data_IF_909362640387
#
_entry.id   IF_909362640387
#
_cell.length_a   1.000
_cell.length_b   1.000
_cell.length_c   1.000
_cell.angle_alpha   90.00
_cell.angle_beta   90.00
_cell.angle_gamma   90.00
#
_symmetry.space_group_name_H-M   'P 1'
#
loop_
_entity.id
_entity.type
_entity.pdbx_description
1 polymer ?
#
# COMPACT_ATOMS: atom_id res chain seq x y z
N UNK A 1 12.15 -6.52 -16.93
CA UNK A 1 12.15 -6.83 -15.81
C UNK A 1 11.13 -8.26 -14.96
N UNK A 2 11.67 -8.58 -14.39
CA UNK A 2 10.81 -9.85 -13.96
C UNK A 2 10.24 -10.00 -12.46
N UNK A 3 9.20 -9.60 -12.04
CA UNK A 3 8.09 -9.81 -11.04
C UNK A 3 8.48 -10.73 -10.09
N UNK A 4 9.31 -10.34 -8.91
CA UNK A 4 9.81 -11.73 -7.60
C UNK A 4 8.83 -11.61 -7.11
N UNK A 5 7.66 -12.81 -7.35
CA UNK A 5 6.73 -13.14 -6.54
C UNK A 5 7.19 -13.23 -5.00
N UNK A 6 8.32 -14.19 -4.94
CA UNK A 6 8.49 -14.83 -4.10
C UNK A 6 8.98 -13.57 -2.91
N UNK A 7 9.64 -12.27 -3.78
CA UNK A 7 10.56 -11.62 -2.64
C UNK A 7 8.96 -10.03 -2.11
N UNK A 8 7.54 -10.43 -2.94
CA UNK A 8 7.04 -9.77 -2.47
C UNK A 8 5.92 -10.83 -1.37
N UNK A 9 5.96 -11.57 -1.54
CA UNK A 9 5.49 -12.76 -0.47
C UNK A 9 6.40 -12.38 0.64
N UNK A 10 7.71 -12.84 0.88
CA UNK A 10 8.22 -12.34 2.07
C UNK A 10 7.98 -11.07 2.42
N UNK A 11 8.04 -9.86 1.86
CA UNK A 11 7.68 -8.64 2.44
C UNK A 11 6.26 -8.80 3.17
N UNK A 12 5.07 -9.42 2.41
CA UNK A 12 3.94 -9.21 3.20
C UNK A 12 3.98 -10.61 4.59
N UNK A 13 4.76 -11.30 4.31
CA UNK A 13 4.53 -12.01 5.98
C UNK A 13 5.70 -11.33 6.78
N UNK A 14 6.81 -10.68 6.44
CA UNK A 14 7.37 -9.73 7.23
C UNK A 14 6.47 -8.79 7.86
N UNK A 15 5.62 -8.14 7.01
CA UNK A 15 4.80 -7.28 7.78
C UNK A 15 3.85 -7.53 8.40
N UNK A 16 3.13 -9.00 8.03
CA UNK A 16 1.93 -9.97 8.83
C UNK A 16 2.63 -10.09 10.38
N UNK A 17 3.96 -10.68 10.22
CA UNK A 17 5.20 -10.70 11.74
C UNK A 17 4.91 -9.43 12.62
N UNK A 18 5.11 -8.57 11.82
CA UNK A 18 5.12 -7.21 12.21
C UNK A 18 3.90 -6.27 13.54
N UNK A 19 2.80 -6.69 12.81
CA UNK A 19 1.80 -6.45 12.70
C UNK A 19 1.01 -7.54 14.02
N UNK A 20 1.63 -8.41 14.27
CA UNK A 20 0.47 -9.38 14.66
C UNK A 20 0.12 -8.80 16.27
N UNK A 21 1.37 -8.37 17.19
CA UNK A 21 1.15 -7.85 18.43
C UNK A 21 -0.19 -6.58 17.98
N UNK A 22 -0.55 -6.51 16.93
CA UNK A 22 -2.06 -5.18 16.93
C UNK A 22 -3.07 -5.86 16.67
N UNK A 23 -3.03 -7.19 16.17
CA UNK A 23 -4.42 -7.74 15.76
C UNK A 23 -4.12 -8.61 14.82
N UNK A 24 -4.78 -9.42 14.93
CA UNK A 24 -5.04 -10.76 14.06
C UNK A 24 -5.33 -10.33 12.29
N UNK A 25 -3.87 -10.89 11.92
CA UNK A 25 -4.22 -10.48 10.28
C UNK A 25 -3.73 -11.88 8.86
N UNK A 26 -4.13 -11.72 8.18
CA UNK A 26 -4.03 -12.38 7.04
C UNK A 26 -3.68 -12.29 5.71
N UNK A 27 -2.46 -13.31 5.17
CA UNK A 27 -2.54 -12.44 3.70
C UNK A 27 -3.94 -12.80 3.03
N UNK A 28 -4.20 -12.04 2.21
CA UNK A 28 -5.30 -11.86 0.58
C UNK A 28 -4.40 -12.81 0.25
N UNK A 29 -5.67 -14.22 -0.46
CA UNK A 29 -5.33 -15.18 -1.48
C UNK A 29 -5.62 -14.53 -3.08
N UNK A 30 -6.24 -13.55 -2.62
CA UNK A 30 -6.68 -13.06 -4.02
C UNK A 30 -5.54 -12.12 -4.92
N UNK A 31 -5.18 -12.48 -5.66
CA UNK A 31 -4.07 -12.00 -6.38
C UNK A 31 -4.60 -10.09 -7.08
N UNK A 32 -5.80 -10.33 -7.48
CA UNK A 32 -6.81 -8.75 -7.98
C UNK A 32 -7.20 -8.31 -7.19
N UNK A 33 -6.66 -8.91 -5.48
CA UNK A 33 -7.44 -7.59 -4.24
C UNK A 33 -6.67 -6.63 -4.37
N UNK A 34 -7.21 -5.25 -4.22
CA UNK A 34 -6.66 -4.25 -4.02
C UNK A 34 -5.81 -3.92 -2.39
N UNK A 35 -6.08 -5.38 -1.61
CA UNK A 35 -5.45 -4.75 -0.25
C UNK A 35 -4.51 -6.51 -0.53
N UNK A 36 -3.09 -6.44 0.20
CA UNK A 36 -2.38 -7.74 0.72
C UNK A 36 -2.50 -8.13 2.10
N UNK A 37 -2.93 -7.59 3.09
CA UNK A 37 -3.37 -8.23 4.24
C UNK A 37 -4.99 -7.65 4.91
N UNK A 38 -5.19 -8.47 5.40
CA UNK A 38 -6.77 -8.63 5.94
C UNK A 38 -7.20 -8.45 7.48
N UNK A 39 -7.76 -7.94 8.55
CA UNK A 39 -7.81 -8.74 9.77
C UNK A 39 -8.20 -7.87 10.56
N UNK A 40 -8.79 -7.58 11.81
CA UNK A 40 -9.44 -7.07 13.10
C UNK A 40 -8.35 -6.58 14.01
N UNK A 41 -8.71 -4.91 13.88
CA UNK A 41 -8.25 -4.47 15.33
C UNK A 41 -9.20 -3.69 15.95
N UNK A 42 -8.83 -4.14 17.00
CA UNK A 42 -10.34 -3.54 18.25
C UNK A 42 -11.63 -4.06 17.46
N UNK A 43 -11.41 -4.94 17.17
CA UNK A 43 -12.87 -5.41 16.43
C UNK A 43 -13.24 -4.66 15.39
N UNK A 44 -12.32 -3.64 14.82
CA UNK A 44 -12.87 -3.46 13.81
C UNK A 44 -11.68 -3.80 12.53
N UNK A 45 -12.92 -4.48 11.45
CA UNK A 45 -12.32 -4.96 9.85
C UNK A 45 -11.10 -4.08 9.58
N UNK A 46 -9.84 -4.31 9.44
CA UNK A 46 -8.73 -3.39 8.72
C UNK A 46 -8.01 -4.19 7.70
N UNK A 47 -7.52 -3.73 6.73
CA UNK A 47 -7.20 -3.92 5.00
C UNK A 47 -5.82 -2.76 5.45
N UNK A 48 -4.79 -3.65 4.84
CA UNK A 48 -3.66 -3.05 4.56
C UNK A 48 -3.29 -3.62 2.72
N UNK A 49 -2.74 -2.70 2.63
CA UNK A 49 -2.13 -2.45 1.48
C UNK A 49 -0.67 -1.99 1.43
N UNK A 50 0.64 -2.94 0.94
CA UNK A 50 1.71 -3.11 1.23
C UNK A 50 2.35 -2.64 -0.45
N UNK A 51 3.28 -1.15 0.33
CA UNK A 51 4.51 -1.22 -1.04
C UNK A 51 5.82 -0.70 -0.13
N UNK A 52 6.71 -1.61 -0.98
CA UNK A 52 8.03 -1.44 -1.40
C UNK A 52 8.48 -0.56 -1.99
N UNK A 53 9.56 0.31 -1.45
CA UNK A 53 10.57 1.38 -1.71
C UNK A 53 11.92 1.18 -1.54
N UNK A 54 13.12 1.18 -2.60
CA UNK A 54 14.34 0.99 -2.73
C UNK A 54 14.81 1.93 -1.53
N UNK A 55 14.63 3.33 -0.94
CA UNK A 55 14.99 3.85 -1.01
C UNK A 55 14.07 5.16 -0.03
N UNK A 56 14.91 5.41 1.00
CA UNK A 56 13.68 6.26 2.44
C UNK A 56 13.94 7.66 1.25
N UNK A 57 12.96 8.39 1.05
CA UNK A 57 12.36 9.75 0.63
C UNK A 57 11.94 10.58 1.70
N UNK A 58 12.06 11.51 1.35
CA UNK A 58 10.95 12.82 2.65
C UNK A 58 9.61 12.31 2.07
N UNK A 59 9.57 12.90 0.32
CA UNK A 59 7.95 12.54 -0.18
C UNK A 59 7.64 11.08 -0.69
N UNK A 60 6.85 10.25 -0.21
CA UNK A 60 6.47 9.28 -1.89
C UNK A 60 5.42 9.99 -2.45
N UNK A 61 4.59 8.71 -3.32
CA UNK A 61 3.58 9.13 -4.16
C UNK A 61 2.97 7.60 -3.96
N UNK A 62 1.55 7.76 -4.67
CA UNK A 62 0.79 6.43 -5.00
C UNK A 62 -0.16 6.78 -6.40
N UNK A 63 -0.42 5.50 -6.80
CA UNK A 63 -1.90 6.19 -8.02
C UNK A 63 -2.86 7.03 -7.23
N UNK A 64 -3.25 7.77 -7.64
CA UNK A 64 -4.77 8.09 -6.89
C UNK A 64 -5.53 6.91 -7.36
N UNK A 65 -5.72 6.59 -8.46
CA UNK A 65 -6.40 5.18 -8.87
C UNK A 65 -6.90 4.56 -7.55
N UNK A 66 -5.81 3.60 -6.90
CA UNK A 66 -5.15 3.02 -6.03
C UNK A 66 -5.83 3.09 -5.21
N UNK A 67 -5.63 4.58 -4.78
CA UNK A 67 -6.47 5.42 -3.00
C UNK A 67 -7.76 5.07 -3.26
N UNK A 68 -8.32 5.50 -4.79
CA UNK A 68 -9.96 6.32 -4.53
C UNK A 68 -10.27 4.33 -4.44
N UNK A 69 -9.74 3.11 -5.29
CA UNK A 69 -10.46 1.67 -4.99
C UNK A 69 -10.13 1.40 -3.63
N UNK A 70 -9.53 2.15 -2.69
CA UNK A 70 -9.31 1.09 -1.20
C UNK A 70 -10.20 2.37 -1.02
N UNK A 71 -10.45 3.23 -0.98
CA UNK A 71 -11.37 4.29 -0.66
C UNK A 71 -13.12 3.63 -0.66
N UNK A 72 -13.00 3.12 -1.97
CA UNK A 72 -14.52 2.87 -2.53
C UNK A 72 -15.12 1.50 -1.41
N UNK A 73 -14.12 0.48 -0.94
CA UNK A 73 -14.54 -0.66 -0.26
C UNK A 73 -15.15 0.19 1.05
N UNK A 74 -14.76 0.85 1.36
CA UNK A 74 -15.07 1.69 2.53
C UNK A 74 -16.61 2.05 2.57
N UNK A 75 -17.00 2.43 1.33
CA UNK A 75 -18.38 2.92 1.18
C UNK A 75 -19.11 2.17 0.72
N UNK A 76 -19.07 0.97 0.54
CA UNK A 76 -19.57 -0.68 0.29
C UNK A 76 -19.90 -1.29 1.50
N UNK A 77 -19.12 -0.87 2.61
CA UNK A 77 -19.77 -2.03 3.63
C UNK A 77 -20.57 -0.70 4.69
N UNK A 78 -21.18 -1.43 5.29
CA UNK A 78 -22.26 -0.59 6.36
C UNK A 78 -21.01 -0.87 7.52
N UNK A 79 -20.43 -1.50 7.99
CA UNK A 79 -19.48 -1.82 9.19
C UNK A 79 -18.58 -0.92 8.98
N UNK A 80 -17.69 -0.32 10.22
CA UNK A 80 -16.75 0.07 10.47
C UNK A 80 -15.41 -0.46 9.62
N UNK A 81 -14.47 0.17 8.60
CA UNK A 81 -13.38 -0.50 8.23
C UNK A 81 -12.41 0.41 8.62
N UNK A 82 -11.42 -0.06 8.34
CA UNK A 82 -9.80 0.54 8.89
C UNK A 82 -9.27 0.10 7.01
N UNK A 83 -8.46 1.38 6.66
CA UNK A 83 -7.58 1.09 5.54
C UNK A 83 -6.34 1.70 5.37
N UNK A 84 -5.36 0.50 5.50
CA UNK A 84 -4.04 1.16 5.78
C UNK A 84 -2.90 1.26 4.17
N UNK A 85 -2.14 1.94 4.16
CA UNK A 85 -1.13 1.55 3.28
C UNK A 85 0.31 1.69 4.46
N UNK A 86 0.93 0.39 4.23
CA UNK A 86 1.87 0.07 4.70
C UNK A 86 3.42 0.18 3.25
N UNK A 87 4.16 1.15 4.18
CA UNK A 87 5.40 1.78 3.31
C UNK A 87 6.24 0.76 3.43
N UNK A 88 7.37 -0.07 3.39
CA UNK A 88 8.35 -0.89 3.23
C UNK A 88 10.03 -0.19 2.90
N UNK A 89 10.77 -0.05 3.50
CA UNK A 89 12.09 0.58 3.24
C UNK A 89 13.17 -0.29 3.76
N UNK A 90 13.77 -1.72 3.42
CA UNK A 90 14.39 -1.80 4.05
C UNK A 90 13.48 -3.06 5.07
N UNK A 91 14.42 -2.81 6.15
CA UNK A 91 13.41 -3.05 7.67
C UNK A 91 12.86 -2.56 8.57
N UNK A 92 12.32 -1.16 7.98
CA UNK A 92 11.34 0.02 8.25
C UNK A 92 9.99 -0.58 7.63
N UNK A 93 8.80 -0.28 8.64
CA UNK A 93 7.73 -0.37 7.79
C UNK A 93 6.99 0.87 8.26
N UNK A 94 6.44 1.76 7.15
CA UNK A 94 5.91 3.07 7.83
C UNK A 94 4.19 2.67 7.58
N UNK A 95 3.50 3.02 8.39
CA UNK A 95 1.78 2.75 8.41
C UNK A 95 1.07 3.95 8.14
N UNK A 96 0.35 4.42 7.09
CA UNK A 96 -0.31 5.56 6.51
C UNK A 96 -1.57 5.39 6.67
N UNK A 97 -2.85 6.11 7.62
CA UNK A 97 -4.10 6.06 6.69
C UNK A 97 -4.32 6.24 5.88
N UNK A 98 -4.71 5.77 4.55
CA UNK A 98 -5.55 5.91 3.40
C UNK A 98 -6.37 6.88 3.37
N UNK A 99 -7.31 7.78 4.37
CA UNK A 99 -7.74 9.00 4.06
C UNK A 99 -7.38 9.94 4.71
N UNK A 100 -5.95 9.73 5.44
CA UNK A 100 -5.38 11.02 5.70
C UNK A 100 -4.33 10.97 4.09
N UNK A 101 -3.51 9.68 3.92
CA UNK A 101 -3.45 10.36 2.30
C UNK A 101 -3.91 11.34 1.38
N UNK A 102 -5.37 10.43 1.49
CA UNK A 102 -6.25 11.50 0.54
C UNK A 102 -6.59 12.97 0.80
N UNK A 103 -6.77 13.04 2.69
CA UNK A 103 -6.74 14.60 2.80
C UNK A 103 -6.05 15.59 3.04
N UNK A 104 -4.56 14.78 3.11
CA UNK A 104 -3.36 15.81 3.46
C UNK A 104 -2.66 15.93 2.45
N UNK A 105 -2.68 14.82 1.22
CA UNK A 105 -1.70 14.82 0.21
C UNK A 105 -1.80 15.35 -0.70
N UNK A 106 -0.90 15.88 -1.78
CA UNK A 106 -1.16 17.05 -2.93
C UNK A 106 -1.46 16.01 -3.80
N UNK A 107 -2.44 16.27 -5.41
CA UNK A 107 -2.77 15.67 -6.23
C UNK A 107 -1.52 16.02 -7.34
N UNK A 108 -1.08 15.15 -7.89
CA UNK A 108 -0.13 15.92 -9.27
C UNK A 108 -0.38 14.72 -10.43
N UNK A 109 -0.16 15.34 -11.70
CA UNK A 109 0.16 14.32 -12.89
C UNK A 109 1.34 14.47 -13.33
N UNK A 110 1.76 13.53 -13.45
CA UNK A 110 3.12 12.97 -13.70
C UNK A 110 3.15 11.90 -15.30
N UNK A 111 4.17 11.93 -15.85
CA UNK A 111 3.87 11.11 -17.21
C UNK A 111 5.54 9.67 -16.59
N UNK A 112 4.41 8.50 -16.57
CA UNK A 112 4.93 7.42 -16.59
C UNK A 112 4.69 6.47 -17.52
N UNK A 113 5.48 5.53 -18.03
CA UNK A 113 5.25 4.45 -18.46
C UNK A 113 3.98 3.51 -18.73
N UNK A 114 3.03 3.54 -19.90
CA UNK A 114 2.30 2.43 -19.48
C UNK A 114 2.27 0.78 -18.87
N UNK A 115 2.22 0.48 -17.95
CA UNK A 115 2.07 -1.08 -17.87
C UNK A 115 1.15 -1.90 -18.46
N UNK A 116 1.67 -2.73 -19.15
CA UNK A 116 0.51 -3.70 -20.56
C UNK A 116 0.40 -4.97 -19.16
N UNK A 117 1.55 -5.49 -18.95
CA UNK A 117 0.99 -6.78 -18.31
C UNK A 117 2.37 -7.24 -17.13
N UNK A 118 1.87 -8.48 -16.64
CA UNK A 118 3.03 -8.70 -15.86
C UNK A 118 4.21 -9.53 -16.59
N UNK A 119 4.37 -9.99 -17.64
CA UNK A 119 5.04 -10.16 -18.92
C UNK A 119 6.03 -9.07 -19.22
N UNK A 120 5.04 -8.32 -19.90
CA UNK A 120 5.69 -6.82 -20.35
C UNK A 120 5.40 -5.80 -19.44
N UNK A 121 5.96 -5.16 -18.38
CA UNK A 121 5.70 -4.68 -17.52
C UNK A 121 5.90 -2.66 -17.60
N UNK A 122 6.51 -2.72 -18.59
CA UNK A 122 6.51 -1.32 -19.21
C UNK A 122 6.80 -1.60 -20.68
N UNK A 123 6.62 -0.68 -21.23
CA UNK A 123 5.89 0.41 -22.62
C UNK A 123 6.93 1.26 -22.86
N UNK A 124 7.02 1.39 -23.81
CA UNK A 124 7.50 3.27 -24.22
C UNK A 124 5.98 3.85 -24.70
N UNK A 125 5.27 3.96 -24.60
CA UNK A 125 4.07 4.71 -24.71
C UNK A 125 4.10 5.33 -23.06
N UNK A 126 4.07 6.47 -23.01
CA UNK A 126 4.05 7.35 -22.19
C UNK A 126 2.40 8.26 -21.44
N UNK A 127 2.09 7.43 -20.32
CA UNK A 127 0.36 7.75 -20.29
C UNK A 127 0.89 9.01 -19.13
N UNK A 128 -0.02 9.91 -19.19
CA UNK A 128 -0.21 10.86 -17.51
C UNK A 128 -1.06 10.21 -16.98
N UNK A 129 -0.60 10.31 -15.56
CA UNK A 129 -1.01 9.57 -14.23
C UNK A 129 -1.83 10.22 -13.10
N UNK A 130 -2.52 10.92 -12.48
CA UNK A 130 -2.74 11.37 -10.97
C UNK A 130 -1.81 10.02 -10.26
N UNK A 131 -1.87 11.06 -9.54
CA UNK A 131 -0.56 10.55 -8.02
C UNK A 131 -0.75 11.47 -7.06
N UNK A 132 -1.44 11.12 -6.24
CA UNK A 132 -1.03 11.66 -4.61
C UNK A 132 0.24 11.66 -4.03
N UNK A 133 0.88 12.71 -3.98
CA UNK A 133 2.39 13.51 -3.24
C UNK A 133 2.13 13.15 -2.19
N UNK A 134 2.64 12.60 -0.64
CA UNK A 134 2.64 13.24 0.66
C UNK A 134 3.57 12.62 1.72
N UNK A 135 3.63 14.01 2.54
CA UNK A 135 5.36 13.66 3.27
C UNK A 135 5.29 12.13 4.27
N UNK A 136 6.16 11.31 4.52
CA UNK A 136 6.17 10.32 5.49
C UNK A 136 6.01 10.28 6.64
N UNK A 137 6.65 12.22 6.91
CA UNK A 137 5.55 12.25 8.43
C UNK A 137 3.79 12.07 8.88
N UNK A 138 3.63 12.21 7.74
CA UNK A 138 1.83 11.53 7.84
C UNK A 138 1.73 10.29 8.31
N UNK A 139 2.75 9.42 8.50
CA UNK A 139 2.75 8.01 9.26
C UNK A 139 2.57 8.09 10.60
N UNK A 140 1.39 7.19 10.64
CA UNK A 140 1.00 6.64 11.87
C UNK A 140 1.68 6.10 13.12
N UNK A 141 2.49 5.32 12.36
CA UNK A 141 3.33 3.89 13.05
C UNK A 141 4.28 3.79 12.23
N UNK A 142 5.65 3.44 13.09
CA UNK A 142 6.32 3.13 12.43
C UNK A 142 7.23 2.07 13.08
N UNK A 143 7.46 0.50 12.25
CA UNK A 143 7.59 -0.82 12.80
C UNK A 143 8.96 -1.36 12.27
N UNK A 144 9.32 -1.84 12.83
CA UNK A 144 11.21 -2.58 12.71
C UNK A 144 9.99 -3.79 12.06
N UNK A 145 10.92 -4.06 11.26
CA UNK A 145 10.27 -5.68 10.38
C UNK A 145 11.75 -6.55 10.42
N UNK A 146 11.37 -7.85 10.79
CA UNK A 146 12.27 -8.88 10.78
C UNK A 146 12.70 -9.38 9.85
N UNK A 147 13.61 -10.03 9.36
CA UNK A 147 14.47 -10.58 8.41
C UNK A 147 13.55 -12.26 8.05
#
# INVERSE_FOLDING_TARGET
>A
MHYDKNKTKQTEKRCLDALSKYGDFKMSEDEYSPFDLYGYTNNVKTLIEIKERSEMWDRWYIEKQKIDNLRKLKHKTKDPLRIYLMIVVGNDGFLFKVDDIFQMGKIERIRMNKQTSKDFPQSDIKIRKEIINFHHQLNLLKLKLND
#
